data_IF_822647896212
#
_entry.id   IF_822647896212
#
_cell.length_a   1.000
_cell.length_b   1.000
_cell.length_c   1.000
_cell.angle_alpha   90.00
_cell.angle_beta   90.00
_cell.angle_gamma   90.00
#
_symmetry.space_group_name_H-M   'P 1'
#
loop_
_entity.id
_entity.type
_entity.pdbx_description
1 polymer ?
#
# COMPACT_ATOMS: atom_id res chain seq x y z
N UNK A 1 -6.04 -33.17 13.24
CA UNK A 1 -7.05 -32.19 13.23
C UNK A 1 -6.89 -31.80 12.00
N UNK A 2 -7.89 -32.34 10.91
CA UNK A 2 -8.11 -31.70 9.40
C UNK A 2 -8.63 -30.18 9.44
N UNK A 3 -7.72 -29.37 9.20
CA UNK A 3 -7.98 -28.08 8.28
C UNK A 3 -8.66 -28.34 6.95
N UNK A 4 -9.69 -27.31 6.98
CA UNK A 4 -10.73 -27.29 5.93
C UNK A 4 -10.33 -26.31 4.64
N UNK A 5 -10.50 -26.28 3.57
CA UNK A 5 -10.51 -25.59 2.67
C UNK A 5 -11.05 -24.16 2.50
N UNK A 6 -10.16 -22.96 2.57
CA UNK A 6 -11.03 -21.91 3.32
C UNK A 6 -11.31 -21.41 4.63
N UNK A 7 -10.66 -22.45 5.43
CA UNK A 7 -10.70 -22.11 7.17
C UNK A 7 -9.78 -20.75 7.36
N UNK A 8 -10.82 -19.94 7.89
CA UNK A 8 -9.52 -18.93 8.42
C UNK A 8 -8.72 -19.50 10.02
N UNK A 9 -7.12 -19.50 9.71
CA UNK A 9 -6.37 -20.15 10.34
C UNK A 9 -6.02 -19.17 11.49
N UNK A 10 -6.21 -18.19 10.86
CA UNK A 10 -5.79 -16.95 12.29
C UNK A 10 -5.74 -15.21 11.84
N UNK A 11 -6.09 -14.75 12.63
CA UNK A 11 -6.60 -13.17 12.40
C UNK A 11 -5.53 -12.20 13.45
N UNK A 12 -5.27 -11.21 13.09
CA UNK A 12 -4.43 -10.34 13.73
C UNK A 12 -4.93 -9.64 15.04
N UNK A 13 -5.36 -9.37 16.38
CA UNK A 13 -6.13 -8.95 17.30
C UNK A 13 -5.81 -7.14 16.21
N UNK A 14 -6.58 -6.86 16.88
CA UNK A 14 -7.47 -5.43 16.01
C UNK A 14 -6.03 -4.36 16.34
N UNK A 15 -5.49 -4.24 18.12
CA UNK A 15 -4.51 -3.81 18.19
C UNK A 15 -3.11 -3.48 17.06
N UNK A 16 -2.94 -4.79 16.19
CA UNK A 16 -1.70 -5.35 15.63
C UNK A 16 -2.41 -4.67 14.23
N UNK A 17 -2.89 -4.90 13.95
CA UNK A 17 -3.84 -3.98 12.44
C UNK A 17 -3.69 -2.66 12.81
N UNK A 18 -4.25 -2.43 13.18
CA UNK A 18 -4.53 -1.01 13.63
C UNK A 18 -3.22 -0.19 14.03
N UNK A 19 -2.51 -0.69 14.04
CA UNK A 19 -0.69 -0.17 14.78
C UNK A 19 0.27 -0.30 13.49
N UNK A 20 -0.48 -1.24 12.82
CA UNK A 20 0.21 -1.07 11.47
C UNK A 20 0.93 -0.35 10.68
N UNK A 21 1.79 -0.49 9.74
CA UNK A 21 2.43 0.81 9.19
C UNK A 21 1.75 0.74 7.54
N UNK A 22 0.95 -0.60 7.75
CA UNK A 22 -0.03 -0.33 6.13
C UNK A 22 -0.84 1.06 6.60
N UNK A 23 -1.53 0.67 7.94
CA UNK A 23 -2.66 1.74 8.64
C UNK A 23 -1.78 3.38 8.43
N UNK A 24 -1.11 3.25 8.63
CA UNK A 24 -0.45 4.39 8.86
C UNK A 24 0.12 5.15 7.38
N UNK A 25 0.17 4.18 6.52
CA UNK A 25 0.76 4.83 5.50
C UNK A 25 -0.65 5.07 4.84
N UNK A 26 -1.87 4.33 4.79
CA UNK A 26 -3.04 4.71 4.78
C UNK A 26 -3.73 6.24 4.69
N UNK A 27 -3.55 6.39 6.27
CA UNK A 27 -3.75 7.67 6.85
C UNK A 27 -2.97 8.98 5.80
N UNK A 28 -1.53 8.56 6.06
CA UNK A 28 -0.48 9.85 5.50
C UNK A 28 -1.36 9.64 3.77
N UNK A 29 -1.41 8.55 2.96
CA UNK A 29 -2.54 9.17 1.77
C UNK A 29 -3.73 9.92 1.26
N UNK A 30 -4.30 9.83 2.39
CA UNK A 30 -5.30 10.94 2.51
C UNK A 30 -5.06 12.19 3.38
N UNK A 31 -4.06 12.00 4.10
CA UNK A 31 -3.87 13.37 4.48
C UNK A 31 -2.99 14.44 3.73
N UNK A 32 -2.22 13.49 2.79
CA UNK A 32 -1.80 14.09 1.45
C UNK A 32 -2.29 14.57 0.08
N UNK A 33 -4.00 14.32 0.60
CA UNK A 33 -4.69 14.35 -0.72
C UNK A 33 -4.11 12.80 -1.98
N UNK A 34 -3.80 12.18 -1.68
CA UNK A 34 -3.24 11.14 -2.71
C UNK A 34 -4.32 10.24 -3.30
N UNK A 35 -5.08 9.40 -2.25
CA UNK A 35 -5.82 8.47 -2.28
C UNK A 35 -6.68 8.18 -1.08
N UNK A 36 -8.31 8.30 -0.91
CA UNK A 36 -8.88 7.54 0.11
C UNK A 36 -9.09 6.17 -0.21
N UNK A 37 -8.42 5.30 0.44
CA UNK A 37 -8.96 3.69 0.54
C UNK A 37 -9.74 3.66 1.93
N UNK A 38 -10.68 2.37 2.02
CA UNK A 38 -11.35 2.21 3.05
C UNK A 38 -10.73 1.21 3.69
N UNK A 39 -10.16 -0.07 3.28
CA UNK A 39 -9.49 -0.91 3.97
C UNK A 39 -8.17 -1.35 2.98
N UNK A 40 -7.59 -2.41 3.67
CA UNK A 40 -6.44 -2.95 2.46
C UNK A 40 -6.94 -2.97 1.08
N UNK A 41 -7.82 -4.45 1.10
CA UNK A 41 -7.83 -4.62 -0.75
C UNK A 41 -8.83 -3.08 -1.14
N UNK A 42 -9.07 -2.05 -0.76
CA UNK A 42 -9.07 -0.76 -1.77
C UNK A 42 -7.75 -0.39 -1.97
N UNK A 43 -6.67 -0.49 -1.21
CA UNK A 43 -5.27 -0.13 -1.39
C UNK A 43 -4.54 -1.61 -2.11
N UNK A 44 -5.11 -1.78 -2.12
CA UNK A 44 -4.39 -2.93 -3.22
C UNK A 44 -4.88 -3.41 -4.85
N UNK A 45 -5.86 -2.87 -4.90
CA UNK A 45 -6.47 -2.55 -5.81
C UNK A 45 -6.01 -0.91 -6.45
N UNK A 46 -5.54 -0.20 -5.85
CA UNK A 46 -5.24 1.05 -5.80
C UNK A 46 -3.99 0.80 -6.07
N UNK A 47 -3.23 0.06 -5.64
CA UNK A 47 -1.58 -0.42 -5.90
C UNK A 47 -1.49 -0.72 -7.31
N UNK A 48 -2.13 -1.77 -7.89
CA UNK A 48 -2.00 -1.99 -9.30
C UNK A 48 -2.78 -1.53 -10.32
N UNK A 49 -3.83 -0.95 -9.97
CA UNK A 49 -4.61 -0.24 -11.38
C UNK A 49 -3.81 1.19 -11.15
N UNK A 50 -3.01 1.54 -10.41
CA UNK A 50 -2.36 2.79 -10.30
C UNK A 50 -0.80 2.90 -9.84
N UNK A 51 -0.23 1.82 -10.62
CA UNK A 51 1.16 1.98 -10.41
C UNK A 51 2.17 3.02 -10.53
N UNK A 52 2.25 3.46 -11.06
CA UNK A 52 3.33 4.90 -11.32
C UNK A 52 2.70 6.17 -9.82
N UNK A 53 1.38 6.22 -9.92
CA UNK A 53 0.88 6.76 -8.14
C UNK A 53 1.21 6.42 -6.76
N UNK A 54 1.15 4.67 -7.02
CA UNK A 54 1.69 4.17 -6.10
C UNK A 54 3.12 4.12 -5.93
N UNK A 55 4.19 3.91 -6.42
CA UNK A 55 5.68 4.07 -6.32
C UNK A 55 6.01 5.06 -6.22
N UNK A 56 5.42 6.36 -6.96
CA UNK A 56 5.42 7.77 -6.16
C UNK A 56 5.42 7.93 -5.24
N UNK A 57 4.25 7.36 -4.76
CA UNK A 57 3.68 8.18 -3.00
C UNK A 57 4.73 7.38 -1.98
N UNK A 58 5.34 6.30 -2.41
CA UNK A 58 6.20 5.17 -1.58
C UNK A 58 7.36 5.89 -1.52
N UNK A 59 8.23 6.29 -2.44
CA UNK A 59 8.97 7.52 -2.58
C UNK A 59 9.44 8.33 -1.70
N UNK A 60 7.99 9.35 -2.07
CA UNK A 60 7.55 10.52 -0.48
C UNK A 60 7.67 10.30 0.63
N UNK A 61 6.65 8.97 0.90
CA UNK A 61 6.15 8.68 2.11
C UNK A 61 7.86 8.07 3.04
N UNK A 62 8.28 7.32 2.56
CA UNK A 62 9.83 6.78 2.89
C UNK A 62 10.69 7.87 2.69
N UNK A 63 10.43 9.54 2.54
CA UNK A 63 11.60 10.31 2.33
C UNK A 63 12.50 10.14 1.45
N UNK A 64 12.76 9.32 -0.13
CA UNK A 64 13.74 8.17 -0.39
C UNK A 64 14.61 9.64 -0.69
N UNK A 65 15.70 9.25 -0.33
CA UNK A 65 17.10 10.44 -0.59
C UNK A 65 17.76 9.89 -1.91
N UNK A 66 17.56 10.76 -2.99
CA UNK A 66 18.85 10.43 -4.02
C UNK A 66 19.08 11.52 -4.49
N UNK A 67 20.14 11.53 -4.99
CA UNK A 67 21.15 12.79 -5.77
C UNK A 67 20.71 12.79 -7.11
N UNK A 68 19.57 12.19 -7.67
CA UNK A 68 19.42 12.39 -8.87
C UNK A 68 17.65 12.06 -8.92
N UNK A 69 17.00 13.05 -8.53
CA UNK A 69 15.43 12.38 -8.97
C UNK A 69 14.94 11.82 -10.00
N UNK A 70 14.25 10.82 -9.82
CA UNK A 70 13.13 10.04 -11.03
C UNK A 70 12.54 11.04 -11.86
N UNK A 71 12.80 10.59 -13.17
CA UNK A 71 11.80 11.16 -14.29
C UNK A 71 10.74 10.25 -14.59
N UNK A 72 10.54 9.18 -14.42
CA UNK A 72 9.45 8.52 -14.42
C UNK A 72 9.47 7.44 -13.86
N UNK A 73 8.53 6.97 -13.29
CA UNK A 73 8.39 5.99 -12.24
C UNK A 73 8.38 4.43 -13.07
N UNK A 74 8.17 3.75 -14.36
CA UNK A 74 8.09 2.97 -14.97
C UNK A 74 8.73 3.59 -16.04
N UNK A 75 9.04 2.70 -17.19
CA UNK A 75 9.61 2.46 -18.24
C UNK A 75 8.40 2.19 -19.30
N UNK A 76 8.23 0.60 -18.78
CA UNK A 76 6.81 0.40 -19.41
C UNK A 76 5.74 -0.32 -18.71
N UNK A 77 4.63 -0.27 -18.37
CA UNK A 77 3.87 -0.83 -17.96
C UNK A 77 2.80 -2.44 -19.07
N UNK A 78 3.90 -2.81 -19.98
CA UNK A 78 3.86 -4.18 -20.83
C UNK A 78 3.74 -5.35 -20.24
N UNK A 79 2.76 -5.99 -19.68
CA UNK A 79 2.46 -7.45 -19.37
C UNK A 79 3.22 -8.06 -20.57
#
# INVERSE_FOLDING_TARGET
MSILEGQLLWSPPREVSEGSNVVRYMSWLREHNIVDVADYHALWCWSVGDIEAFWASLWDYFEIISDTPYEKVTDSLEM
#
